data_IF_437347075426
#
_entry.id   IF_437347075426
#
_cell.length_a   1.000
_cell.length_b   1.000
_cell.length_c   1.000
_cell.angle_alpha   90.00
_cell.angle_beta   90.00
_cell.angle_gamma   90.00
#
_symmetry.space_group_name_H-M   'P 1'
#
loop_
_entity.id
_entity.type
_entity.pdbx_description
1 polymer ?
#
# COMPACT_ATOMS: atom_id res chain seq x y z
N UNK A 1 4.75 -12.07 4.34
CA UNK A 1 3.50 -10.85 4.68
C UNK A 1 1.90 -10.87 4.70
N UNK A 2 1.66 -10.95 3.53
CA UNK A 2 0.13 -10.90 3.04
C UNK A 2 -0.13 -12.23 4.05
N UNK A 3 0.45 -13.35 4.08
CA UNK A 3 -0.35 -14.70 5.21
C UNK A 3 0.55 -14.51 6.52
N UNK A 4 1.20 -13.13 7.31
CA UNK A 4 1.46 -12.69 8.30
C UNK A 4 0.06 -13.02 9.31
N UNK A 5 0.11 -13.26 10.32
CA UNK A 5 -0.26 -13.52 11.30
C UNK A 5 -0.95 -11.92 12.34
N UNK A 6 0.28 -11.23 11.99
CA UNK A 6 0.19 -10.20 12.85
C UNK A 6 -0.42 -9.23 11.91
N UNK A 7 -0.87 -7.65 12.15
CA UNK A 7 -1.48 -6.91 11.47
C UNK A 7 -0.18 -6.22 10.93
N UNK A 8 -0.22 -6.03 9.73
CA UNK A 8 0.65 -5.33 8.81
C UNK A 8 0.30 -3.53 8.35
N UNK A 9 0.94 -2.62 8.84
CA UNK A 9 0.76 -1.21 8.91
C UNK A 9 1.68 -1.18 7.55
N UNK A 10 2.06 -0.22 6.62
CA UNK A 10 2.81 0.49 5.75
C UNK A 10 2.85 1.77 5.72
N UNK A 11 3.36 2.25 6.56
CA UNK A 11 3.95 3.63 6.52
C UNK A 11 4.91 4.21 5.49
N UNK A 12 4.34 5.22 4.59
CA UNK A 12 4.92 5.16 2.96
C UNK A 12 5.08 6.44 3.22
N UNK A 13 6.80 7.11 3.25
CA UNK A 13 7.16 8.16 3.16
C UNK A 13 8.47 8.10 1.62
N UNK A 14 8.01 9.21 0.07
CA UNK A 14 9.17 9.76 -0.40
C UNK A 14 8.63 8.50 -1.45
N UNK A 15 9.43 7.70 -1.99
CA UNK A 15 9.42 6.67 -3.16
C UNK A 15 8.86 5.22 -3.02
N UNK A 16 8.07 4.71 -3.30
CA UNK A 16 7.65 3.38 -3.33
C UNK A 16 8.01 2.83 -4.54
N UNK A 17 8.63 2.54 -5.36
CA UNK A 17 8.90 1.63 -6.45
C UNK A 17 9.08 0.34 -6.64
N UNK A 18 9.02 -0.51 -7.37
CA UNK A 18 9.48 -1.68 -7.62
C UNK A 18 8.58 -2.74 -6.36
N UNK A 19 9.50 -3.03 -5.42
CA UNK A 19 9.28 -4.12 -4.49
C UNK A 19 8.59 -3.25 -2.99
N UNK A 20 8.51 -2.03 -3.20
CA UNK A 20 7.79 -1.41 -2.14
C UNK A 20 6.32 -1.34 -2.41
N UNK A 21 6.20 -0.78 -3.78
CA UNK A 21 4.66 -1.18 -3.82
C UNK A 21 3.93 -2.56 -3.80
N UNK A 22 4.79 -3.76 -3.95
CA UNK A 22 4.49 -5.10 -3.49
C UNK A 22 4.26 -5.24 -1.99
N UNK A 23 5.25 -4.67 -1.54
CA UNK A 23 4.70 -4.54 0.45
C UNK A 23 3.39 -3.47 0.38
N UNK A 24 3.45 -2.35 0.01
CA UNK A 24 2.25 -1.50 0.56
C UNK A 24 1.19 -2.15 -0.18
N UNK A 25 0.93 -2.96 -1.28
CA UNK A 25 0.00 -3.75 -1.90
C UNK A 25 -0.83 -4.51 -0.68
N UNK A 26 0.08 -5.41 0.11
CA UNK A 26 -0.14 -6.48 0.96
C UNK A 26 -0.12 -6.31 2.15
N UNK A 27 -0.14 -4.97 2.50
CA UNK A 27 -0.47 -4.76 4.30
C UNK A 27 -1.85 -4.04 4.39
N UNK A 28 -1.89 -4.70 5.86
CA UNK A 28 -3.44 -4.82 6.01
C UNK A 28 -3.94 -3.14 6.29
N UNK A 29 -2.53 -2.24 6.50
CA UNK A 29 -3.58 -0.81 6.46
C UNK A 29 -2.32 0.20 5.81
N UNK A 30 -2.57 0.81 4.57
CA UNK A 30 -1.22 1.91 3.63
C UNK A 30 -1.38 3.09 4.18
N UNK A 31 -1.02 3.68 4.61
CA UNK A 31 -0.53 5.32 5.45
C UNK A 31 0.19 5.44 4.27
N UNK A 32 0.15 6.83 3.53
CA UNK A 32 1.05 7.47 2.47
C UNK A 32 1.14 8.92 3.02
N UNK A 33 2.33 9.22 3.50
CA UNK A 33 3.02 10.80 3.49
C UNK A 33 2.40 11.38 2.61
N UNK A 34 2.49 12.97 2.73
CA UNK A 34 2.14 14.19 1.47
C UNK A 34 2.85 13.96 0.89
N UNK A 35 4.18 13.73 0.55
CA UNK A 35 5.47 13.59 -0.35
C UNK A 35 5.69 12.18 -0.73
N UNK A 36 4.90 11.02 -0.70
CA UNK A 36 4.53 9.96 -0.93
C UNK A 36 4.37 9.34 -2.17
N UNK A 37 5.18 9.10 -3.03
CA UNK A 37 5.28 8.49 -4.65
C UNK A 37 5.22 7.35 -5.24
N UNK A 38 3.87 6.56 -5.72
CA UNK A 38 4.33 5.15 -6.14
C UNK A 38 4.37 4.97 -7.47
N UNK A 39 5.33 4.52 -8.19
CA UNK A 39 5.34 3.73 -9.44
C UNK A 39 5.80 2.53 -9.99
N UNK A 40 5.22 2.02 -10.78
CA UNK A 40 5.52 0.47 -11.41
C UNK A 40 6.67 1.14 -12.60
N UNK A 41 7.98 1.82 -12.13
CA UNK A 41 8.68 1.92 -12.90
C UNK A 41 9.59 0.72 -14.00
N UNK A 42 9.04 -0.15 -13.97
CA UNK A 42 9.91 -1.63 -14.25
C UNK A 42 9.71 -1.36 -16.31
N UNK A 43 8.69 -0.91 -16.40
CA UNK A 43 8.07 -1.20 -17.85
C UNK A 43 9.18 -0.04 -18.96
N UNK A 44 9.82 1.38 -17.63
CA UNK A 44 10.20 2.42 -18.55
C UNK A 44 11.79 2.02 -18.63
N UNK A 45 12.14 0.85 -18.22
CA UNK A 45 13.33 -0.23 -18.30
C UNK A 45 13.42 -1.11 -19.57
N UNK A 46 12.02 -1.67 -19.92
CA UNK A 46 11.51 -3.29 -20.69
C UNK A 46 11.70 -4.22 -19.59
N UNK A 47 11.32 -3.44 -18.33
CA UNK A 47 11.16 -4.94 -17.34
C UNK A 47 9.73 -4.97 -16.77
N UNK A 48 9.34 -6.26 -17.18
CA UNK A 48 7.98 -7.09 -16.45
C UNK A 48 7.94 -6.65 -15.19
N UNK A 49 6.79 -5.84 -14.54
CA UNK A 49 7.07 -5.84 -12.86
C UNK A 49 6.17 -7.16 -12.69
N UNK A 50 6.75 -8.50 -12.94
CA UNK A 50 5.78 -10.06 -12.78
C UNK A 50 5.92 -9.68 -11.68
N UNK A 51 6.92 -10.06 -10.63
CA UNK A 51 7.10 -10.62 -9.19
C UNK A 51 5.76 -9.43 -8.60
N UNK A 52 5.36 -8.31 -8.79
CA UNK A 52 4.27 -6.94 -7.64
C UNK A 52 3.07 -7.25 -8.43
N UNK A 53 3.17 -7.42 -9.65
CA UNK A 53 1.81 -6.82 -10.06
C UNK A 53 0.27 -8.01 -9.73
N UNK A 54 0.30 -9.32 -9.36
CA UNK A 54 -0.70 -10.06 -8.91
C UNK A 54 -1.17 -9.56 -7.95
N UNK A 55 -0.27 -8.59 -6.97
CA UNK A 55 -0.59 -8.45 -5.47
C UNK A 55 -1.39 -6.81 -5.54
N UNK A 56 -0.65 -6.52 -6.74
CA UNK A 56 -1.03 -4.61 -7.26
C UNK A 56 -2.45 -5.17 -7.88
N UNK A 57 -3.04 -5.95 -8.36
CA UNK A 57 -4.06 -6.85 -9.51
C UNK A 57 -5.18 -6.31 -8.24
N UNK A 58 -4.98 -7.81 -7.22
CA UNK A 58 -5.66 -7.62 -6.15
C UNK A 58 -5.69 -6.52 -4.91
N UNK A 59 -5.17 -5.56 -4.71
CA UNK A 59 -5.10 -4.14 -4.18
C UNK A 59 -6.10 -3.10 -4.66
N UNK A 60 -6.02 -3.19 -6.18
CA UNK A 60 -6.55 -1.89 -7.09
C UNK A 60 -7.57 -2.24 -8.13
N UNK A 61 -7.55 -3.50 -8.33
CA UNK A 61 -8.17 -3.93 -9.31
C UNK A 61 -7.78 -4.19 -10.74
N UNK A 62 -8.06 -5.43 -11.37
CA UNK A 62 -7.24 -5.36 -13.15
C UNK A 62 -7.34 -3.91 -13.59
N UNK A 63 -8.37 -2.80 -13.62
CA UNK A 63 -8.75 -2.02 -14.51
C UNK A 63 -7.54 -0.80 -14.04
N UNK A 64 -7.49 -0.44 -12.67
CA UNK A 64 -6.56 0.57 -12.19
C UNK A 64 -5.25 -0.02 -12.04
N UNK A 65 -4.72 -1.55 -11.86
CA UNK A 65 -3.56 -1.84 -12.14
C UNK A 65 -3.21 -2.20 -13.68
N UNK A 66 -4.09 -2.14 -14.67
CA UNK A 66 -3.09 -2.05 -15.86
C UNK A 66 -2.69 -0.39 -16.22
N UNK A 67 -4.00 -0.05 -15.98
CA UNK A 67 -3.65 2.01 -16.33
C UNK A 67 -2.15 2.06 -15.76
N UNK A 68 -2.26 1.56 -13.92
CA UNK A 68 -0.53 2.37 -14.08
C UNK A 68 0.95 1.35 -14.53
N UNK A 69 0.66 0.30 -14.46
CA UNK A 69 1.93 -0.28 -14.71
C UNK A 69 1.84 -0.49 -16.35
N UNK A 70 1.11 -0.19 -17.01
CA UNK A 70 1.87 0.16 -18.66
C UNK A 70 2.07 1.45 -18.71
N UNK A 71 1.25 2.30 -18.26
CA UNK A 71 2.23 3.47 -18.58
C UNK A 71 3.48 4.12 -17.38
N UNK A 72 3.49 2.76 -16.86
CA UNK A 72 4.89 3.26 -15.78
C UNK A 72 4.82 4.44 -14.69
N UNK A 73 3.22 5.32 -15.24
CA UNK A 73 2.82 6.74 -14.39
C UNK A 73 2.98 6.24 -12.84
N UNK A 74 3.61 7.37 -11.84
CA UNK A 74 3.63 8.38 -10.52
C UNK A 74 1.99 8.30 -10.20
N UNK A 75 2.15 7.91 -9.13
CA UNK A 75 0.71 7.87 -8.64
C UNK A 75 1.37 8.77 -7.11
N UNK A 76 0.74 10.01 -6.81
CA UNK A 76 0.55 11.02 -5.49
C UNK A 76 -0.20 10.24 -4.58
N UNK A 77 0.17 10.79 -3.17
CA UNK A 77 -0.22 10.22 -2.31
C UNK A 77 -2.07 10.05 -2.47
N UNK A 78 -2.16 11.25 -2.59
CA UNK A 78 -4.01 11.45 -2.53
C UNK A 78 -4.27 10.63 -3.99
N UNK A 79 -3.63 10.43 -5.22
CA UNK A 79 -4.33 9.24 -6.33
C UNK A 79 -4.01 8.05 -5.52
N UNK A 80 -3.02 7.23 -4.97
CA UNK A 80 -3.04 6.10 -4.37
C UNK A 80 -4.34 6.03 -3.18
N UNK A 81 -4.54 6.62 -2.46
CA UNK A 81 -5.47 6.42 -1.84
C UNK A 81 -6.76 6.82 -2.71
N UNK A 82 -7.50 7.34 -3.90
CA UNK A 82 -8.37 7.43 -4.61
C UNK A 82 -8.21 6.41 -5.51
N UNK A 83 -7.73 5.11 -5.86
CA UNK A 83 -7.53 3.73 -5.99
C UNK A 83 -7.31 2.98 -5.25
N UNK A 84 -7.03 3.44 -4.23
CA UNK A 84 -7.51 1.83 -2.66
C UNK A 84 -5.85 1.52 -2.77
N UNK A 85 -4.98 1.93 -3.47
CA UNK A 85 -3.42 1.22 -2.76
C UNK A 85 -2.96 1.90 -1.57
N UNK A 86 -3.34 3.13 -1.09
CA UNK A 86 -2.98 3.64 -0.06
C UNK A 86 -4.77 3.62 0.37
N UNK A 87 -4.80 3.40 1.92
CA UNK A 87 -6.12 3.76 2.74
C UNK A 87 -6.28 5.21 2.96
N UNK A 88 -4.86 5.35 3.42
CA UNK A 88 -5.02 6.88 4.11
C UNK A 88 -3.75 7.60 2.93
N UNK A 89 -4.24 9.09 3.06
CA UNK A 89 -3.28 9.79 2.13
C UNK A 89 -3.04 11.56 3.19
N UNK A 90 -2.33 11.33 4.18
CA UNK A 90 -2.19 12.38 4.91
C UNK A 90 -2.27 13.36 4.16
N UNK A 91 -2.52 14.60 5.04
CA UNK A 91 -2.28 16.08 4.37
C UNK A 91 -1.17 16.74 4.64
N UNK A 92 -0.80 16.20 5.46
CA UNK A 92 0.89 16.87 6.10
C UNK A 92 1.49 15.45 7.25
N UNK A 93 3.01 16.30 7.88
CA UNK A 93 3.27 14.95 7.83
C UNK A 93 3.31 14.65 9.72
N UNK A 94 2.60 15.70 10.42
CA UNK A 94 2.48 15.50 12.05
C UNK A 94 0.82 15.11 11.50
N UNK A 95 -0.04 14.66 10.47
CA UNK A 95 -1.44 13.78 10.41
C UNK A 95 -0.40 12.79 9.87
N UNK A 96 0.53 12.32 8.90
CA UNK A 96 0.88 10.99 9.17
C UNK A 96 1.37 10.58 10.12
N UNK A 97 1.77 11.17 11.16
CA UNK A 97 2.65 10.30 12.66
C UNK A 97 1.07 10.43 13.26
N UNK A 98 0.67 11.12 13.23
CA UNK A 98 -1.10 10.65 14.07
C UNK A 98 -1.57 9.53 13.19
N UNK A 99 -1.45 9.24 12.09
CA UNK A 99 -2.60 8.14 11.63
C UNK A 99 -1.74 6.93 11.57
N UNK A 100 -0.62 6.74 11.69
CA UNK A 100 -0.12 5.69 12.28
C UNK A 100 -0.30 4.98 13.67
N UNK A 101 -0.38 6.42 14.59
CA UNK A 101 -0.73 5.96 16.32
C UNK A 101 -2.04 5.65 16.54
N UNK A 102 -2.91 6.19 15.72
CA UNK A 102 -4.13 6.36 15.51
C UNK A 102 -4.64 4.25 14.93
N UNK A 103 -3.92 3.82 13.35
CA UNK A 103 -3.91 2.69 13.25
C UNK A 103 -3.67 1.48 14.47
N UNK A 104 -2.27 1.48 14.26
CA UNK A 104 -1.64 0.55 15.78
C UNK A 104 -2.60 0.72 17.00
N UNK A 105 -3.02 2.14 17.78
CA UNK A 105 -4.36 2.05 18.36
C UNK A 105 -5.74 0.98 18.30
N UNK A 106 -5.81 1.35 16.88
CA UNK A 106 -6.95 0.49 16.74
C UNK A 106 -6.76 -1.00 16.77
N UNK A 107 -5.99 -1.27 16.51
CA UNK A 107 -5.03 -2.86 16.34
C UNK A 107 -4.65 -3.69 17.57
N UNK A 108 -4.44 -2.84 18.62
CA UNK A 108 -4.09 -3.42 19.63
C UNK A 108 -5.34 -3.29 20.92
N UNK A 109 -6.26 -2.73 20.20
CA UNK A 109 -7.95 -2.92 21.17
C UNK A 109 -8.26 -4.67 20.57
N UNK A 110 -7.53 -5.22 19.84
CA UNK A 110 -8.20 -6.27 19.12
C UNK A 110 -7.75 -7.54 19.51
N UNK A 111 -7.60 -8.93 20.05
CA UNK A 111 -7.63 -9.85 20.59
C UNK A 111 -6.72 -10.62 19.29
N UNK A 112 -5.53 -10.82 19.40
CA UNK A 112 -4.11 -11.25 18.37
C UNK A 112 -5.03 -12.50 17.61
N UNK A 113 -5.60 -13.23 18.73
CA UNK A 113 -5.64 -15.02 17.50
C UNK A 113 -6.87 -14.50 16.96
N UNK A 114 -7.86 -13.42 16.88
CA UNK A 114 -8.93 -12.68 16.22
C UNK A 114 -8.55 -12.36 15.35
N UNK A 115 -7.68 -11.55 15.32
CA UNK A 115 -6.77 -10.66 14.00
C UNK A 115 -6.05 -12.09 13.24
N UNK A 116 -5.60 -12.85 13.64
CA UNK A 116 -4.52 -13.63 12.53
C UNK A 116 -5.85 -14.31 12.18
N UNK A 117 -6.43 -15.11 12.53
CA UNK A 117 -7.83 -16.22 11.84
C UNK A 117 -8.67 -15.23 11.18
N UNK A 118 -8.96 -13.46 11.01
CA UNK A 118 -9.86 -12.96 10.79
C UNK A 118 -8.98 -13.08 8.74
N UNK A 119 -7.76 -12.74 9.39
CA UNK A 119 -6.89 -12.44 8.15
C UNK A 119 -6.91 -13.45 7.29
N UNK A 120 -7.07 -14.28 7.35
CA UNK A 120 -6.98 -16.17 6.66
C UNK A 120 -8.40 -16.51 5.71
N UNK A 121 -10.04 -15.56 6.45
CA UNK A 121 -11.05 -15.85 5.40
C UNK A 121 -11.16 -15.13 4.24
#
# INVERSE_FOLDING_TARGET
MNSAPQAIIAAVEGHAMGGGIGFASVADVTIAAPDAMFQMSEVRFGIVPAAISPFVVRRIGLTAARRFGVSGARLTAREAATVGLAHIAAPDKAAFEAEIIVATDQILKCAPGAVAETKML
#
